data_IF_836028726672
#
_entry.id   IF_836028726672
#
_cell.length_a   1.000
_cell.length_b   1.000
_cell.length_c   1.000
_cell.angle_alpha   90.00
_cell.angle_beta   90.00
_cell.angle_gamma   90.00
#
_symmetry.space_group_name_H-M   'P 1'
#
loop_
_entity.id
_entity.type
_entity.pdbx_description
1 polymer ?
#
# COMPACT_ATOMS: atom_id res chain seq x y z
N UNK A 1 -36.06 25.20 21.96
CA UNK A 1 -36.91 25.48 20.46
C UNK A 1 -35.20 25.91 19.63
N UNK A 2 -34.81 25.45 18.58
CA UNK A 2 -33.96 26.39 17.82
C UNK A 2 -32.59 26.42 18.42
N UNK A 3 -31.26 25.67 17.73
CA UNK A 3 -31.14 26.15 15.88
C UNK A 3 -30.26 24.85 15.56
N UNK A 4 -30.48 24.13 14.47
CA UNK A 4 -30.11 23.59 13.46
C UNK A 4 -29.37 24.48 12.80
N UNK A 5 -27.90 24.63 13.26
CA UNK A 5 -26.96 25.41 12.73
C UNK A 5 -26.34 24.65 11.25
N UNK A 6 -26.81 23.74 10.31
CA UNK A 6 -25.96 23.76 9.07
C UNK A 6 -25.08 22.87 9.38
N UNK A 7 -25.19 21.94 8.47
CA UNK A 7 -24.68 20.60 7.96
C UNK A 7 -24.22 20.98 6.44
N UNK A 8 -23.56 22.29 6.49
CA UNK A 8 -23.28 22.34 4.61
C UNK A 8 -21.86 22.89 4.75
N UNK A 9 -21.42 23.03 5.50
CA UNK A 9 -19.67 23.31 5.24
C UNK A 9 -18.61 21.95 5.06
N UNK A 10 -19.34 20.73 4.07
CA UNK A 10 -18.96 19.75 3.96
C UNK A 10 -18.32 20.09 2.72
N UNK A 11 -17.47 20.81 2.32
CA UNK A 11 -16.74 20.31 0.60
C UNK A 11 -14.95 20.80 1.67
N UNK A 12 -14.57 19.83 0.75
CA UNK A 12 -13.14 19.86 0.64
C UNK A 12 -12.20 20.10 1.72
N UNK A 13 -12.25 18.59 2.58
CA UNK A 13 -11.41 17.98 3.18
C UNK A 13 -10.57 17.49 2.52
N UNK A 14 -9.51 18.28 1.49
CA UNK A 14 -8.14 18.19 1.64
C UNK A 14 -7.95 17.04 2.58
N UNK A 15 -7.97 15.77 2.16
CA UNK A 15 -6.79 14.58 3.83
C UNK A 15 -5.40 15.16 3.71
N UNK A 16 -5.31 16.22 4.29
CA UNK A 16 -3.98 17.09 4.67
C UNK A 16 -3.59 15.56 5.65
N UNK A 17 -2.68 14.57 5.06
CA UNK A 17 -1.10 14.21 5.80
C UNK A 17 -0.69 14.51 6.78
N UNK A 18 -0.63 13.57 8.28
CA UNK A 18 -0.02 14.52 9.41
C UNK A 18 1.36 15.09 8.73
N UNK A 19 1.84 16.24 9.43
CA UNK A 19 3.57 16.86 9.38
C UNK A 19 4.42 15.63 9.65
N UNK A 20 4.34 14.94 10.35
CA UNK A 20 5.32 13.86 10.20
C UNK A 20 5.57 12.54 9.31
N UNK A 21 4.01 12.53 8.51
CA UNK A 21 4.39 11.47 7.65
C UNK A 21 4.54 12.16 6.22
N UNK A 22 4.58 13.64 6.25
CA UNK A 22 4.88 14.34 5.06
C UNK A 22 6.59 14.29 5.31
N UNK A 23 6.96 14.25 6.60
CA UNK A 23 8.52 14.62 6.39
C UNK A 23 9.55 13.17 6.26
N UNK A 24 8.23 12.15 7.06
CA UNK A 24 8.86 10.71 6.89
C UNK A 24 9.22 10.41 5.39
N UNK A 25 8.11 10.93 4.42
CA UNK A 25 7.89 10.22 2.91
C UNK A 25 8.44 11.49 2.19
N UNK A 26 8.41 12.29 2.31
CA UNK A 26 8.77 13.41 1.40
C UNK A 26 9.87 13.92 1.43
N UNK A 27 10.59 13.82 2.58
CA UNK A 27 11.44 14.22 3.11
C UNK A 27 12.49 12.77 2.97
N UNK A 28 12.10 11.86 2.38
CA UNK A 28 12.67 10.57 1.82
C UNK A 28 13.86 10.26 3.00
N UNK A 29 12.74 9.85 4.05
CA UNK A 29 13.92 9.69 5.50
C UNK A 29 14.58 7.76 5.12
N UNK A 30 16.25 7.78 5.06
CA UNK A 30 16.74 6.51 4.99
C UNK A 30 15.97 5.12 5.17
N UNK A 31 15.22 5.12 6.43
CA UNK A 31 14.54 4.44 6.99
C UNK A 31 13.39 4.27 5.65
N UNK A 32 12.55 5.18 5.22
CA UNK A 32 11.17 5.17 4.11
C UNK A 32 12.28 4.27 3.26
N UNK A 33 13.37 5.11 2.47
CA UNK A 33 13.90 4.77 1.32
C UNK A 33 14.13 3.33 1.24
N UNK A 34 14.55 2.74 2.28
CA UNK A 34 15.03 0.86 2.65
C UNK A 34 13.96 0.25 2.83
N UNK A 35 12.77 0.67 3.44
CA UNK A 35 11.58 -0.63 3.85
C UNK A 35 10.90 0.07 2.26
N UNK A 36 10.69 0.96 1.41
CA UNK A 36 10.11 1.08 -0.09
C UNK A 36 10.73 0.36 -0.94
N UNK A 37 12.10 0.32 -0.77
CA UNK A 37 13.14 -0.26 -1.58
C UNK A 37 12.71 -2.02 -1.06
N UNK A 38 13.00 -2.18 -0.21
CA UNK A 38 12.72 -3.74 0.23
C UNK A 38 11.24 -4.11 -0.22
N UNK A 39 9.95 -3.35 -0.28
CA UNK A 39 8.76 -3.83 -0.46
C UNK A 39 8.32 -3.57 -2.29
N UNK A 40 9.28 -3.28 -3.15
CA UNK A 40 9.85 -3.34 -4.57
C UNK A 40 10.57 -5.04 -4.77
N UNK A 41 11.35 -5.08 -4.32
CA UNK A 41 12.54 -6.50 -4.59
C UNK A 41 12.02 -7.55 -3.97
N UNK A 42 11.13 -8.14 -2.83
CA UNK A 42 10.43 -8.67 -2.38
C UNK A 42 9.19 -9.23 -3.51
N UNK A 43 8.83 -8.74 -4.25
CA UNK A 43 7.98 -9.11 -5.36
C UNK A 43 8.61 -8.90 -6.75
N UNK A 44 9.91 -8.67 -6.63
CA UNK A 44 10.27 -8.17 -8.28
C UNK A 44 10.45 -6.94 -8.77
N UNK A 45 9.75 -6.05 -8.17
CA UNK A 45 9.33 -5.00 -8.51
C UNK A 45 8.16 -4.92 -9.44
N UNK A 46 7.24 -5.69 -9.32
CA UNK A 46 6.36 -5.86 -9.68
C UNK A 46 4.90 -5.70 -9.05
N UNK A 47 3.42 -5.12 -9.38
CA UNK A 47 2.39 -5.08 -8.55
C UNK A 47 1.67 -6.26 -7.76
N UNK A 48 1.46 -5.98 -6.84
CA UNK A 48 0.73 -6.89 -5.68
C UNK A 48 -0.73 -7.80 -6.51
N UNK A 49 -1.50 -6.94 -6.96
CA UNK A 49 -2.87 -7.30 -7.48
C UNK A 49 -2.76 -7.70 -8.72
N UNK A 50 -1.77 -7.02 -9.99
CA UNK A 50 -1.76 -7.38 -11.31
C UNK A 50 -0.06 -7.70 -11.52
N UNK A 51 0.37 -8.88 -11.21
CA UNK A 51 2.24 -8.99 -11.68
C UNK A 51 2.68 -8.88 -12.68
N UNK A 52 1.69 -8.59 -13.48
CA UNK A 52 1.93 -8.74 -15.09
C UNK A 52 2.56 -7.10 -15.26
N UNK A 53 2.16 -6.21 -14.26
CA UNK A 53 2.78 -4.45 -13.79
C UNK A 53 3.50 -4.67 -13.42
N UNK A 54 4.69 -3.12 -13.76
CA UNK A 54 5.48 -3.04 -12.78
C UNK A 54 5.06 -2.05 -11.84
N UNK A 55 5.61 -2.15 -10.57
CA UNK A 55 5.14 -1.22 -9.38
C UNK A 55 5.79 -0.15 -9.28
N UNK A 56 4.97 1.24 -9.63
CA UNK A 56 5.63 2.75 -8.69
C UNK A 56 5.61 2.95 -7.49
N UNK A 57 4.24 2.50 -6.78
CA UNK A 57 4.20 3.05 -5.72
C UNK A 57 4.11 1.90 -4.68
N UNK A 58 4.65 2.37 -3.58
CA UNK A 58 4.49 1.84 -2.08
C UNK A 58 3.11 2.12 -1.50
N UNK A 59 1.85 1.77 -1.28
CA UNK A 59 0.80 2.07 -0.92
C UNK A 59 0.51 1.37 0.63
N UNK A 60 0.47 2.45 1.43
CA UNK A 60 -0.12 2.13 2.83
C UNK A 60 -1.31 1.58 3.29
N UNK A 61 -0.97 0.72 3.80
CA UNK A 61 -2.07 -0.04 4.05
C UNK A 61 -2.72 0.06 5.34
N UNK A 62 -1.61 0.88 6.15
CA UNK A 62 -1.70 1.75 7.48
C UNK A 62 -1.14 2.21 7.88
N UNK A 63 -1.23 3.36 9.03
CA UNK A 63 -0.11 4.25 9.22
C UNK A 63 0.79 4.32 10.56
N UNK A 64 0.13 3.09 11.30
CA UNK A 64 0.25 3.18 13.12
C UNK A 64 1.85 2.90 12.68
N UNK A 65 2.52 2.42 12.27
CA UNK A 65 3.82 2.39 12.39
C UNK A 65 5.33 3.13 11.71
N UNK A 66 4.50 4.35 11.37
CA UNK A 66 5.62 5.29 10.85
C UNK A 66 7.07 4.96 11.03
N UNK A 67 7.97 5.11 10.17
CA UNK A 67 9.11 4.72 10.31
C UNK A 67 9.80 3.20 10.70
N UNK A 68 9.04 2.51 11.03
CA UNK A 68 9.20 1.45 11.32
C UNK A 68 8.19 0.40 10.75
N UNK A 69 7.97 0.75 8.90
CA UNK A 69 6.73 0.20 8.38
C UNK A 69 7.30 -1.29 7.65
N UNK A 70 6.55 -2.65 7.86
CA UNK A 70 6.94 -3.74 7.03
C UNK A 70 6.35 -4.12 5.92
N UNK A 71 7.15 -4.43 5.02
CA UNK A 71 6.23 -4.78 3.52
C UNK A 71 5.00 -6.11 3.85
N UNK A 72 3.99 -5.93 3.21
CA UNK A 72 2.95 -6.80 3.43
C UNK A 72 1.69 -6.04 4.64
N UNK A 73 2.61 -6.03 5.79
CA UNK A 73 2.10 -5.42 6.85
C UNK A 73 1.36 -4.74 6.75
N UNK A 74 2.23 -3.24 6.97
CA UNK A 74 2.24 -1.76 6.52
C UNK A 74 2.16 -1.51 5.28
N UNK A 75 2.77 -1.75 4.07
CA UNK A 75 3.31 -1.49 3.08
C UNK A 75 3.18 -2.48 1.61
N UNK A 76 2.35 -1.85 0.93
CA UNK A 76 2.65 -2.89 -0.46
C UNK A 76 3.38 -2.30 -2.08
N UNK A 77 3.31 -2.63 -2.82
CA UNK A 77 3.72 -2.29 -3.95
C UNK A 77 2.79 -2.26 -5.16
N UNK A 78 2.42 -1.17 -5.50
CA UNK A 78 1.24 -0.75 -6.33
C UNK A 78 1.72 -0.43 -8.05
N UNK A 79 1.47 -0.78 -9.02
CA UNK A 79 1.28 0.27 -10.39
C UNK A 79 0.26 1.27 -10.18
N UNK A 80 0.78 2.48 -10.44
CA UNK A 80 0.08 3.93 -10.48
C UNK A 80 -1.33 3.61 -11.34
N UNK A 81 -1.65 2.88 -12.19
CA UNK A 81 -3.22 2.50 -12.58
C UNK A 81 -3.95 1.55 -11.25
N UNK A 82 -3.34 0.55 -10.61
CA UNK A 82 -4.02 -0.57 -9.55
C UNK A 82 -4.05 0.85 -8.42
N UNK A 83 -3.27 1.23 -8.17
CA UNK A 83 -2.81 2.84 -6.91
C UNK A 83 -4.56 3.87 -7.38
N UNK A 84 -4.01 3.97 -8.81
CA UNK A 84 -5.51 5.38 -8.53
C UNK A 84 -7.00 4.91 -8.41
N UNK A 85 -6.98 3.35 -9.17
CA UNK A 85 -7.87 2.76 -9.57
C UNK A 85 -8.61 2.61 -7.66
N UNK A 86 -7.27 1.78 -6.62
CA UNK A 86 -8.01 1.84 -5.25
C UNK A 86 -8.23 2.72 -4.33
N UNK A 87 -7.37 3.78 -4.73
CA UNK A 87 -7.78 5.19 -4.14
C UNK A 87 -9.16 5.77 -4.29
N UNK A 88 -9.40 5.66 -5.88
CA UNK A 88 -10.56 6.05 -6.17
C UNK A 88 -11.81 5.06 -5.07
N UNK A 89 -11.73 4.04 -5.49
CA UNK A 89 -12.43 2.51 -4.44
C UNK A 89 -12.71 3.26 -3.06
N UNK A 90 -11.87 3.84 -2.19
CA UNK A 90 -11.30 4.08 -0.73
C UNK A 90 -12.31 4.77 -0.49
N UNK A 91 -12.12 6.17 -1.42
CA UNK A 91 -12.93 7.56 -1.59
C UNK A 91 -14.35 7.16 -1.50
N UNK A 92 -14.80 6.63 -2.83
CA UNK A 92 -16.33 6.72 -2.93
C UNK A 92 -16.98 5.82 -2.06
N UNK A 93 -16.64 4.53 -1.83
CA UNK A 93 -16.70 3.57 -0.77
C UNK A 93 -15.52 3.29 0.89
N UNK A 94 -16.02 3.81 1.52
CA UNK A 94 -14.99 3.98 3.05
C UNK A 94 -15.12 2.63 3.36
N UNK A 95 -16.44 2.25 3.09
CA UNK A 95 -16.61 0.44 4.06
C UNK A 95 -15.20 -0.26 3.09
N UNK A 96 -14.98 0.49 2.10
CA UNK A 96 -14.08 -0.90 1.28
C UNK A 96 -12.41 -0.64 1.96
N UNK A 97 -12.22 0.25 2.81
CA UNK A 97 -10.72 0.34 3.43
C UNK A 97 -10.25 -0.96 3.75
N UNK A 98 -10.92 -1.16 5.02
CA UNK A 98 -10.43 -2.67 5.72
C UNK A 98 -9.99 -3.70 4.86
N UNK A 99 -11.45 -3.59 3.85
CA UNK A 99 -11.31 -4.67 3.11
C UNK A 99 -9.87 -5.33 1.32
N UNK A 100 -9.83 -4.03 0.90
CA UNK A 100 -8.72 -3.46 0.22
C UNK A 100 -7.40 -4.06 1.19
N UNK A 101 -7.39 -3.25 2.27
CA UNK A 101 -5.91 -4.02 3.67
C UNK A 101 -5.96 -5.40 3.22
N UNK A 102 -7.11 -5.91 3.60
CA UNK A 102 -6.83 -7.42 4.28
C UNK A 102 -6.76 -8.19 2.14
N UNK A 103 -7.16 -7.68 1.22
CA UNK A 103 -7.50 -8.31 0.08
C UNK A 103 -5.77 -7.99 -0.52
N UNK A 104 -5.12 -6.71 -0.49
CA UNK A 104 -3.94 -6.61 -0.88
C UNK A 104 -2.85 -7.23 -0.29
N UNK A 105 -2.75 -7.64 1.01
CA UNK A 105 -1.80 -8.86 2.07
C UNK A 105 -2.51 -9.78 1.44
N UNK A 106 -3.19 -10.43 0.95
CA UNK A 106 -3.60 -11.65 0.64
C UNK A 106 -2.58 -11.74 -0.85
N UNK A 107 -2.95 -10.96 -1.62
CA UNK A 107 -2.80 -11.28 -3.14
C UNK A 107 -0.48 -10.82 -2.67
N UNK A 108 -0.23 -10.02 -2.26
CA UNK A 108 1.18 -9.87 -1.81
C UNK A 108 1.72 -11.08 -1.26
N UNK A 109 1.12 -11.85 -0.49
CA UNK A 109 1.66 -13.10 0.37
C UNK A 109 1.23 -14.33 -0.55
N UNK A 110 0.15 -14.28 -1.21
CA UNK A 110 0.24 -15.22 -2.33
C UNK A 110 1.65 -15.25 -3.46
N UNK A 111 1.18 -14.04 -4.22
CA UNK A 111 2.71 -13.93 -4.66
C UNK A 111 3.98 -14.02 -4.74
N UNK A 112 4.37 -13.80 -3.03
CA UNK A 112 5.60 -14.39 -2.31
C UNK A 112 5.90 -15.84 -1.84
N UNK A 113 4.87 -16.15 -1.63
CA UNK A 113 4.11 -17.98 -1.60
C UNK A 113 4.48 -18.35 -2.72
N UNK A 114 4.05 -17.84 -4.03
CA UNK A 114 4.68 -18.35 -5.26
C UNK A 114 5.97 -18.60 -5.49
N UNK A 115 6.46 -17.86 -6.03
CA UNK A 115 7.88 -17.29 -6.30
C UNK A 115 9.21 -18.33 -5.00
N UNK A 116 8.34 -18.21 -3.51
CA UNK A 116 9.00 -18.67 -2.92
C UNK A 116 9.51 -20.30 -3.47
N UNK A 117 8.30 -21.19 -3.88
CA UNK A 117 7.64 -22.21 -4.25
C UNK A 117 8.81 -22.59 -5.55
N UNK A 118 8.13 -21.69 -6.74
CA UNK A 118 9.58 -21.54 -7.62
C UNK A 118 10.59 -21.62 -7.49
N UNK A 119 11.27 -21.04 -6.70
CA UNK A 119 12.65 -20.69 -6.33
C UNK A 119 13.11 -22.48 -5.84
N UNK A 120 12.00 -22.86 -5.36
CA UNK A 120 12.43 -24.08 -4.04
C UNK A 120 12.66 -24.94 -5.88
N UNK A 121 11.35 -25.14 -6.03
CA UNK A 121 11.63 -26.03 -7.20
C UNK A 121 12.41 -25.87 -8.51
N UNK A 122 13.33 -24.89 -8.44
CA UNK A 122 14.72 -24.60 -9.43
C UNK A 122 15.85 -25.21 -8.85
N UNK A 123 15.86 -25.07 -7.73
CA UNK A 123 17.04 -25.63 -6.89
C UNK A 123 17.10 -27.27 -6.60
N UNK A 124 15.95 -27.35 -6.15
CA UNK A 124 15.99 -29.05 -6.32
C UNK A 124 16.03 -29.53 -7.54
N UNK A 125 15.92 -28.90 -8.85
CA UNK A 125 15.90 -29.29 -10.70
C UNK A 125 17.20 -29.23 -10.85
N UNK A 126 18.38 -28.44 -10.17
CA UNK A 126 19.62 -28.75 -10.13
C UNK A 126 20.61 -29.78 -9.32
N UNK A 127 19.65 -30.06 -8.23
CA UNK A 127 20.44 -31.25 -7.66
C UNK A 127 20.23 -32.38 -8.32
#
# INVERSE_FOLDING_TARGET
>A
MGRRRSRTAQRSKVKQFSPAYREHVEGRSPSWMFRRWLCFVLLFGRDCVCPLLPAHHAEHLTYRNLGHELPMRDIVPLNRVTHAILTWLKDVFPAFRPVNAWMLRSCYGFWLSLEALLLFKLVSALH
#
